data_IF_591508353847
#
_entry.id   IF_591508353847
#
_cell.length_a   1.000
_cell.length_b   1.000
_cell.length_c   1.000
_cell.angle_alpha   90.00
_cell.angle_beta   90.00
_cell.angle_gamma   90.00
#
_symmetry.space_group_name_H-M   'P 1'
#
loop_
_entity.id
_entity.type
_entity.pdbx_description
1 polymer ?
#
# COMPACT_ATOMS: atom_id res chain seq x y z
N UNK A 1 -8.93 -5.10 26.26
CA UNK A 1 -9.67 -4.00 26.88
C UNK A 1 -9.01 -2.86 25.33
N UNK A 2 -9.86 -2.27 24.91
CA UNK A 2 -9.89 -1.26 23.88
C UNK A 2 -8.83 -0.18 23.96
N UNK A 3 -7.17 -0.02 23.49
CA UNK A 3 -7.03 1.08 24.07
C UNK A 3 -7.26 2.62 22.96
N UNK A 4 -7.42 3.58 23.93
CA UNK A 4 -8.00 4.65 23.26
C UNK A 4 -6.89 5.23 22.59
N UNK A 5 -7.21 5.05 21.48
CA UNK A 5 -6.28 6.10 20.49
C UNK A 5 -6.29 8.13 20.74
N UNK A 6 -5.10 8.42 21.27
CA UNK A 6 -4.97 9.55 22.01
C UNK A 6 -4.07 10.47 21.10
N UNK A 7 -4.53 12.03 21.01
CA UNK A 7 -3.68 12.73 20.21
C UNK A 7 -3.48 12.79 18.88
N UNK A 8 -2.53 13.33 17.97
CA UNK A 8 -2.20 12.65 16.54
C UNK A 8 -3.54 13.47 15.37
N UNK A 9 -4.06 14.11 16.13
CA UNK A 9 -5.19 14.77 15.22
C UNK A 9 -4.07 15.28 14.04
N UNK A 10 -3.45 16.34 14.52
CA UNK A 10 -2.73 17.02 13.18
C UNK A 10 -1.66 16.30 12.16
N UNK A 11 -1.43 15.11 12.47
CA UNK A 11 -1.03 14.09 11.68
C UNK A 11 -2.33 13.26 11.05
N UNK A 12 -3.36 13.20 11.84
CA UNK A 12 -4.54 12.34 10.84
C UNK A 12 -4.89 12.93 9.84
N UNK A 13 -5.40 14.44 10.51
CA UNK A 13 -6.06 15.47 9.38
C UNK A 13 -5.25 15.89 8.32
N UNK A 14 -3.70 15.65 8.26
CA UNK A 14 -2.63 15.95 7.22
C UNK A 14 -3.33 14.88 5.90
N UNK A 15 -3.14 13.35 6.88
CA UNK A 15 -3.05 12.35 5.43
C UNK A 15 -4.82 12.37 5.07
N UNK A 16 -6.20 12.81 5.86
CA UNK A 16 -7.02 12.91 5.66
C UNK A 16 -7.38 13.87 4.15
N UNK A 17 -6.22 14.94 4.29
CA UNK A 17 -6.43 16.00 3.56
C UNK A 17 -6.02 15.74 1.71
N UNK A 18 -4.75 14.57 2.29
CA UNK A 18 -3.93 14.21 1.31
C UNK A 18 -5.48 13.53 0.54
N UNK A 19 -5.74 12.46 0.88
CA UNK A 19 -7.15 11.68 0.67
C UNK A 19 -8.13 12.16 -0.28
N UNK A 20 -8.63 13.22 0.54
CA UNK A 20 -9.66 14.30 -0.04
C UNK A 20 -9.07 14.39 -1.45
N UNK A 21 -8.11 15.17 -1.96
CA UNK A 21 -7.40 15.66 -3.28
C UNK A 21 -7.88 14.83 -4.34
N UNK A 22 -8.08 13.51 -3.88
CA UNK A 22 -8.71 12.44 -5.01
C UNK A 22 -7.33 12.32 -6.33
N UNK A 23 -6.26 12.40 -6.01
CA UNK A 23 -5.63 12.13 -6.32
C UNK A 23 -4.15 11.01 -5.88
N UNK A 24 -3.21 10.73 -6.87
CA UNK A 24 -2.41 9.90 -6.42
C UNK A 24 -0.76 10.80 -5.77
N UNK A 25 -1.02 9.72 -4.52
CA UNK A 25 -0.05 10.17 -3.31
C UNK A 25 0.99 9.45 -2.94
N UNK A 26 2.46 9.43 -2.71
CA UNK A 26 3.32 8.65 -1.87
C UNK A 26 3.79 9.21 -0.86
N UNK A 27 2.79 9.02 0.20
CA UNK A 27 3.22 9.50 1.37
C UNK A 27 4.41 8.43 2.66
N UNK A 28 5.57 9.19 3.25
CA UNK A 28 6.67 8.56 3.79
C UNK A 28 5.98 8.81 5.47
N UNK A 29 5.68 7.84 5.97
CA UNK A 29 5.53 8.27 7.40
C UNK A 29 6.81 7.72 8.31
N UNK A 30 7.64 8.66 8.54
CA UNK A 30 8.84 8.35 9.18
C UNK A 30 8.90 8.66 10.65
N UNK A 31 9.66 7.99 11.82
CA UNK A 31 10.17 8.69 12.95
C UNK A 31 11.11 7.45 14.01
N UNK A 32 11.26 7.83 15.21
CA UNK A 32 11.72 6.86 16.04
C UNK A 32 11.09 5.70 16.08
N UNK A 33 11.88 4.55 16.73
CA UNK A 33 11.05 3.15 17.27
C UNK A 33 10.05 3.51 18.16
N UNK A 34 8.94 2.76 17.91
CA UNK A 34 7.62 2.98 18.92
C UNK A 34 7.01 4.58 19.38
N UNK A 35 7.17 5.29 18.47
CA UNK A 35 6.39 6.68 18.27
C UNK A 35 4.92 6.80 17.69
N UNK A 36 4.54 5.44 17.36
CA UNK A 36 3.03 5.13 17.29
C UNK A 36 2.72 5.66 15.37
N UNK A 37 3.99 5.26 14.45
CA UNK A 37 3.20 6.03 13.43
C UNK A 37 2.53 4.53 12.91
N UNK A 38 2.79 3.15 12.93
CA UNK A 38 2.55 1.97 12.65
C UNK A 38 0.28 2.12 12.81
N UNK A 39 0.60 2.32 14.31
CA UNK A 39 -1.18 3.23 15.16
C UNK A 39 -1.59 3.87 14.08
N UNK A 40 -1.01 5.30 13.62
CA UNK A 40 -1.34 6.57 12.53
C UNK A 40 -2.37 5.80 11.43
N UNK A 41 -0.96 4.73 10.92
CA UNK A 41 -1.63 4.21 9.31
C UNK A 41 -2.92 3.60 9.68
N UNK A 42 -2.73 2.84 11.32
CA UNK A 42 -4.03 1.91 11.22
C UNK A 42 -5.28 2.67 11.60
N UNK A 43 -5.22 3.57 12.03
CA UNK A 43 -6.43 4.47 12.46
C UNK A 43 -6.96 5.41 11.09
N UNK A 44 -5.67 5.87 10.23
CA UNK A 44 -6.47 6.85 8.86
C UNK A 44 -6.80 5.81 8.06
N UNK A 45 -6.70 4.08 7.73
CA UNK A 45 -6.81 3.31 7.14
C UNK A 45 -8.55 3.23 7.40
N UNK A 46 -8.98 2.66 8.81
CA UNK A 46 -9.98 2.04 9.41
C UNK A 46 -10.89 2.02 8.60
N UNK A 47 -11.62 3.49 8.28
CA UNK A 47 -12.72 3.32 7.54
C UNK A 47 -12.50 3.88 5.66
N UNK A 48 -11.48 3.24 5.35
CA UNK A 48 -10.88 3.44 3.81
C UNK A 48 -11.48 2.59 3.61
N UNK A 49 -11.54 1.83 1.70
CA UNK A 49 -11.17 0.88 1.08
C UNK A 49 -9.29 1.00 1.29
N UNK A 50 -8.68 -0.08 1.58
CA UNK A 50 -7.55 -0.08 1.40
C UNK A 50 -6.80 -1.73 1.68
N UNK A 51 -5.75 -1.96 1.05
CA UNK A 51 -4.86 -3.03 1.76
C UNK A 51 -3.39 -2.72 2.82
N UNK A 52 -3.83 -3.17 3.89
CA UNK A 52 -2.69 -3.26 4.48
C UNK A 52 -1.62 -4.45 4.24
N UNK A 53 -0.54 -4.42 3.69
CA UNK A 53 0.61 -5.11 4.27
C UNK A 53 1.81 -4.87 4.98
N UNK A 54 1.97 -6.05 5.63
CA UNK A 54 3.50 -6.12 6.40
C UNK A 54 4.59 -6.49 5.81
N UNK A 55 5.34 -5.67 5.17
CA UNK A 55 6.73 -6.09 4.85
C UNK A 55 7.69 -6.89 6.10
N UNK A 56 8.11 -7.79 5.43
CA UNK A 56 9.20 -8.77 6.84
C UNK A 56 10.30 -9.38 5.98
N UNK A 57 10.86 -10.45 6.87
CA UNK A 57 12.01 -10.55 6.18
C UNK A 57 12.20 -11.98 5.31
N UNK A 58 11.05 -12.41 4.68
CA UNK A 58 10.63 -13.24 3.73
C UNK A 58 11.43 -12.82 2.27
N UNK A 59 11.29 -13.47 1.50
CA UNK A 59 11.94 -13.25 0.14
C UNK A 59 10.78 -12.46 -0.53
N UNK A 60 11.55 -11.83 -1.41
CA UNK A 60 10.91 -10.69 -2.50
C UNK A 60 9.44 -11.36 -2.94
N UNK A 61 9.64 -12.65 -3.65
CA UNK A 61 8.72 -13.56 -4.60
C UNK A 61 7.50 -13.82 -2.96
N UNK A 62 7.81 -14.87 -2.23
CA UNK A 62 6.70 -14.61 -1.17
C UNK A 62 5.81 -13.68 -0.97
N UNK A 63 7.11 -12.14 -0.51
CA UNK A 63 6.27 -11.12 -0.09
C UNK A 63 5.21 -10.23 -1.46
N UNK A 64 5.22 -10.62 -2.53
CA UNK A 64 4.64 -10.30 -3.72
C UNK A 64 3.42 -10.99 -2.86
N UNK A 65 3.97 -12.25 -3.46
CA UNK A 65 3.37 -13.37 -3.64
C UNK A 65 1.51 -12.80 -2.59
N UNK A 66 2.43 -12.62 -1.44
CA UNK A 66 1.08 -12.12 -0.86
C UNK A 66 0.28 -10.91 -0.90
N UNK A 67 1.19 -9.84 -1.30
CA UNK A 67 1.12 -9.14 -1.90
C UNK A 67 -0.47 -8.76 -2.81
N UNK A 68 -0.14 -9.77 -3.81
CA UNK A 68 -0.81 -10.02 -4.98
C UNK A 68 -2.30 -10.55 -4.33
N UNK A 69 -1.71 -11.53 -3.32
CA UNK A 69 -3.06 -12.26 -3.15
C UNK A 69 -4.26 -11.08 -2.03
N UNK A 70 -3.77 -10.23 -1.74
CA UNK A 70 -4.27 -9.29 -0.45
C UNK A 70 -5.01 -8.54 -2.06
N UNK A 71 -4.79 -7.84 -2.57
CA UNK A 71 -4.58 -7.02 -3.85
C UNK A 71 -6.14 -7.81 -4.02
N UNK A 72 -5.98 -8.82 -4.73
CA UNK A 72 -6.89 -10.13 -5.30
C UNK A 72 -8.35 -10.06 -4.29
N UNK A 73 -8.22 -10.14 -3.18
CA UNK A 73 -9.11 -10.28 -2.15
C UNK A 73 -9.86 -8.76 -2.04
N UNK A 74 -8.99 -7.71 -1.85
CA UNK A 74 -9.14 -6.34 -1.88
C UNK A 74 -9.99 -5.69 -3.18
N UNK A 75 -9.76 -6.50 -4.82
CA UNK A 75 -10.31 -5.64 -5.88
C UNK A 75 -11.34 -6.94 -6.38
N UNK A 76 -11.82 -8.03 -5.41
CA UNK A 76 -12.54 -9.40 -5.91
C UNK A 76 -11.86 -9.62 -7.31
N UNK A 77 -10.59 -9.76 -7.16
CA UNK A 77 -10.14 -10.46 -8.85
C UNK A 77 -9.84 -11.78 -8.13
N UNK A 78 -10.46 -12.80 -8.65
CA UNK A 78 -10.00 -14.62 -8.04
C UNK A 78 -8.62 -15.32 -8.70
N UNK A 79 -8.11 -14.80 -9.54
CA UNK A 79 -6.55 -14.97 -10.08
C UNK A 79 -6.01 -14.59 -9.36
N UNK A 80 -5.87 -13.63 -8.94
CA UNK A 80 -5.07 -12.89 -8.06
C UNK A 80 -5.16 -12.96 -6.69
N UNK A 81 -6.42 -13.47 -6.18
CA UNK A 81 -6.39 -14.18 -4.61
C UNK A 81 -6.01 -15.24 -4.73
N UNK A 82 -6.18 -16.02 -5.74
CA UNK A 82 -5.31 -17.68 -5.83
C UNK A 82 -3.85 -17.58 -5.71
N UNK A 83 -3.41 -17.10 -6.73
CA UNK A 83 -2.00 -17.18 -6.86
C UNK A 83 -0.97 -15.85 -6.93
N UNK A 84 -1.49 -14.94 -6.44
CA UNK A 84 -0.62 -13.37 -5.73
C UNK A 84 -0.11 -13.41 -6.78
N UNK A 85 1.27 -12.06 -7.51
CA UNK A 85 1.48 -11.57 -8.75
C UNK A 85 2.59 -12.86 -8.78
N UNK A 86 2.54 -13.74 -10.22
CA UNK A 86 2.89 -14.88 -10.65
C UNK A 86 4.64 -14.84 -10.82
N UNK A 87 5.32 -15.56 -10.60
CA UNK A 87 6.74 -15.17 -11.53
C UNK A 87 6.78 -14.81 -12.71
N UNK A 88 5.71 -15.27 -13.64
CA UNK A 88 5.80 -15.18 -15.43
C UNK A 88 5.23 -13.39 -14.87
N UNK A 89 4.42 -12.96 -14.46
CA UNK A 89 4.06 -11.58 -14.46
C UNK A 89 5.34 -10.57 -14.25
N UNK A 90 6.18 -11.35 -12.96
CA UNK A 90 7.28 -10.33 -11.95
C UNK A 90 8.21 -10.64 -13.57
N UNK A 91 8.18 -11.61 -14.60
CA UNK A 91 9.42 -11.42 -15.60
C UNK A 91 8.99 -10.80 -16.87
N UNK A 92 7.84 -10.73 -17.13
CA UNK A 92 6.95 -9.70 -17.72
C UNK A 92 7.43 -7.98 -17.08
N UNK A 93 6.97 -7.95 -16.45
CA UNK A 93 7.32 -6.67 -15.24
C UNK A 93 8.79 -5.92 -15.55
N UNK A 94 9.66 -7.04 -15.54
CA UNK A 94 11.13 -6.72 -15.95
C UNK A 94 11.45 -6.34 -17.53
N UNK A 95 10.65 -7.12 -18.13
CA UNK A 95 10.81 -6.83 -19.60
C UNK A 95 10.73 -5.84 -20.46
N UNK A 96 8.86 -5.48 -19.85
CA UNK A 96 8.99 -3.93 -19.94
C UNK A 96 8.66 -3.70 -18.81
N UNK A 97 9.19 -2.19 -18.49
CA UNK A 97 9.52 -1.63 -17.50
C UNK A 97 8.07 -0.85 -17.44
N UNK A 98 7.15 -1.85 -16.42
CA UNK A 98 5.80 -1.54 -16.20
C UNK A 98 5.50 -0.72 -15.12
N UNK A 99 5.06 0.50 -15.47
CA UNK A 99 3.95 1.58 -14.56
C UNK A 99 3.22 1.59 -14.49
N UNK A 100 2.37 1.50 -12.83
CA UNK A 100 1.44 1.96 -12.49
C UNK A 100 1.03 3.30 -12.61
N UNK A 101 -0.33 3.34 -13.72
CA UNK A 101 -0.48 4.82 -13.44
C UNK A 101 -1.94 4.87 -13.20
N UNK A 102 -2.15 5.86 -12.82
CA UNK A 102 -3.97 5.98 -12.44
C UNK A 102 -4.11 7.41 -12.77
N UNK A 103 -5.28 8.20 -13.85
CA UNK A 103 -6.33 9.23 -14.02
C UNK A 103 -4.98 9.77 -15.30
N UNK A 104 -4.45 9.01 -15.83
CA UNK A 104 -4.07 9.68 -17.26
C UNK A 104 -2.48 9.83 -17.89
N UNK A 105 -1.29 9.54 -17.19
CA UNK A 105 -0.09 9.96 -17.47
C UNK A 105 0.68 8.56 -17.16
N UNK A 106 1.35 8.21 -18.18
CA UNK A 106 2.97 7.58 -17.52
C UNK A 106 3.94 8.51 -17.69
N UNK A 107 4.49 8.46 -16.16
CA UNK A 107 5.73 9.39 -16.22
C UNK A 107 6.82 7.99 -15.80
N UNK A 108 7.49 7.80 -17.53
CA UNK A 108 8.48 7.41 -18.02
C UNK A 108 9.86 7.93 -16.22
N UNK A 109 10.39 7.14 -15.65
CA UNK A 109 11.72 6.99 -15.51
C UNK A 109 12.76 6.90 -15.95
N UNK A 110 12.95 7.84 -17.07
CA UNK A 110 14.51 7.99 -18.02
C UNK A 110 15.45 7.85 -16.76
N UNK A 111 16.30 6.99 -17.26
CA UNK A 111 17.70 6.73 -16.40
C UNK A 111 17.79 6.59 -15.00
#
# INVERSE_FOLDING_TARGET
MEHKFINRKSEIDSLEKKWEEKKSHLIIVYGKRRVGKTEIIKQFIKNKPSVYFLADKRTINEQLKELGRLFGAHFKDALLEKNGFTDDMLKLAKQERVYLVNKNELIEMQE
#
